data_IF_885776502472
#
_entry.id   IF_885776502472
#
_cell.length_a   1.000
_cell.length_b   1.000
_cell.length_c   1.000
_cell.angle_alpha   90.00
_cell.angle_beta   90.00
_cell.angle_gamma   90.00
#
_symmetry.space_group_name_H-M   'P 1'
#
loop_
_entity.id
_entity.type
_entity.pdbx_description
1 polymer ?
#
# COMPACT_ATOMS: atom_id res chain seq x y z
N UNK A 1 9.57 14.63 -3.08
CA UNK A 1 9.18 14.04 -3.42
C UNK A 1 9.66 12.37 -2.66
N UNK A 2 9.28 11.66 -2.32
CA UNK A 2 9.35 10.20 -2.10
C UNK A 2 9.18 9.17 -3.71
N UNK A 3 10.05 8.46 -4.29
CA UNK A 3 9.50 8.01 -5.49
C UNK A 3 8.96 7.23 -5.07
N UNK A 4 7.87 6.01 -5.12
CA UNK A 4 7.40 4.74 -4.39
C UNK A 4 7.40 3.77 -5.74
N UNK A 5 7.60 2.76 -6.05
CA UNK A 5 7.39 1.69 -6.78
C UNK A 5 6.89 0.73 -5.94
N UNK A 6 5.36 0.12 -6.62
CA UNK A 6 4.57 -0.57 -6.26
C UNK A 6 4.81 -1.95 -6.68
N UNK A 7 5.21 -3.34 -6.06
CA UNK A 7 5.43 -4.91 -6.70
C UNK A 7 3.67 -5.60 -6.51
N UNK A 8 2.66 -5.35 -6.66
CA UNK A 8 1.56 -6.01 -6.30
C UNK A 8 1.32 -7.71 -6.34
N UNK A 9 0.80 -8.12 -5.31
CA UNK A 9 0.65 -9.97 -5.91
C UNK A 9 -0.81 -9.63 -6.23
N UNK A 10 -1.30 -11.31 -6.79
CA UNK A 10 -2.42 -11.56 -6.89
C UNK A 10 -3.56 -11.09 -6.24
N UNK A 11 -4.74 -10.24 -6.03
CA UNK A 11 -5.64 -10.00 -4.88
C UNK A 11 -6.58 -11.12 -4.90
N UNK A 12 -6.72 -11.96 -3.51
CA UNK A 12 -7.99 -12.24 -3.59
C UNK A 12 -8.89 -11.60 -2.79
N UNK A 13 -10.09 -11.81 -3.48
CA UNK A 13 -11.59 -11.48 -3.56
C UNK A 13 -12.49 -12.83 -3.44
N UNK A 14 -13.14 -12.49 -2.48
CA UNK A 14 -13.99 -13.42 -1.52
C UNK A 14 -15.17 -13.10 -0.90
N UNK A 15 -16.88 -13.70 -1.12
CA UNK A 15 -17.66 -13.34 -0.52
C UNK A 15 -17.89 -14.15 0.77
N UNK A 16 -18.23 -13.64 2.09
CA UNK A 16 -17.83 -13.94 3.19
C UNK A 16 -19.55 -13.27 3.92
N UNK A 17 -19.52 -14.24 4.83
CA UNK A 17 -21.23 -13.69 5.54
C UNK A 17 -20.10 -13.37 7.08
N UNK A 18 -20.86 -12.30 7.36
CA UNK A 18 -20.62 -11.94 8.57
C UNK A 18 -21.07 -12.21 9.68
N UNK A 19 -20.52 -11.86 11.28
CA UNK A 19 -21.24 -12.54 12.46
C UNK A 19 -22.91 -11.95 12.56
N UNK A 20 -23.28 -10.95 11.93
CA UNK A 20 -24.64 -10.58 11.69
C UNK A 20 -25.62 -11.33 10.74
N UNK A 21 -24.87 -11.97 10.09
CA UNK A 21 -25.57 -13.18 9.04
C UNK A 21 -25.84 -12.41 7.80
N UNK A 22 -25.60 -11.27 7.77
CA UNK A 22 -25.07 -10.49 6.23
C UNK A 22 -23.96 -10.93 5.30
N UNK A 23 -23.93 -10.50 3.97
CA UNK A 23 -22.93 -10.88 3.09
C UNK A 23 -22.48 -9.94 2.79
N UNK A 24 -20.72 -10.02 2.91
CA UNK A 24 -19.95 -8.97 2.86
C UNK A 24 -19.29 -9.15 1.69
N UNK A 25 -18.18 -8.37 1.00
CA UNK A 25 -17.52 -8.67 -0.36
C UNK A 25 -15.95 -8.39 1.08
N UNK A 26 -14.91 -9.43 0.76
CA UNK A 26 -13.54 -9.32 1.54
C UNK A 26 -12.59 -9.62 0.57
N UNK A 27 -12.14 -8.34 -0.18
CA UNK A 27 -11.07 -8.29 -0.56
C UNK A 27 -9.79 -8.33 0.01
N UNK A 28 -8.67 -8.76 -0.57
CA UNK A 28 -7.63 -8.42 0.36
C UNK A 28 -6.51 -8.47 -0.51
N UNK A 29 -5.64 -6.92 -0.89
CA UNK A 29 -4.53 -6.52 -1.56
C UNK A 29 -2.93 -7.11 -0.68
N UNK A 30 -2.08 -7.22 -1.06
CA UNK A 30 -0.82 -7.59 -1.02
C UNK A 30 0.51 -7.30 -1.90
N UNK A 31 1.36 -6.86 -1.30
CA UNK A 31 2.33 -6.76 -1.71
C UNK A 31 3.51 -5.87 -1.65
N UNK A 32 4.72 -5.70 -2.68
CA UNK A 32 6.01 -4.61 -1.47
C UNK A 32 5.80 -3.23 -1.87
N UNK A 33 6.26 -2.04 -1.46
CA UNK A 33 7.00 -0.72 -1.73
C UNK A 33 7.86 -0.76 -1.17
N UNK A 34 8.98 0.04 -2.52
CA UNK A 34 9.99 0.19 -2.65
C UNK A 34 10.22 1.36 -2.34
N UNK A 35 11.05 2.51 -1.44
CA UNK A 35 11.01 3.87 -1.32
C UNK A 35 12.14 3.76 -2.19
N UNK A 36 12.30 5.09 -2.99
CA UNK A 36 13.53 5.34 -3.76
C UNK A 36 13.55 4.62 -4.78
N UNK A 37 13.10 3.44 -5.06
CA UNK A 37 13.43 2.46 -6.39
C UNK A 37 14.09 1.52 -5.46
N UNK A 38 13.49 0.30 -6.30
CA UNK A 38 14.23 -1.01 -5.79
C UNK A 38 16.02 -0.89 -5.93
N UNK A 39 16.09 -1.55 -5.03
CA UNK A 39 18.50 -1.42 -4.93
C UNK A 39 18.49 -3.48 -6.25
N UNK A 40 19.27 -2.12 -7.29
CA UNK A 40 19.82 -3.05 -8.00
C UNK A 40 21.14 -3.81 -7.64
N UNK A 41 21.41 -5.19 -7.87
CA UNK A 41 22.58 -5.85 -7.40
C UNK A 41 23.96 -5.94 -8.72
N UNK A 42 24.90 -4.97 -7.77
CA UNK A 42 25.88 -4.74 -8.79
C UNK A 42 27.57 -5.43 -8.43
N UNK A 43 27.09 -6.30 -8.89
CA UNK A 43 28.19 -7.29 -7.63
C UNK A 43 28.50 -7.32 -6.60
N UNK A 44 29.31 -7.06 -5.32
CA UNK A 44 29.17 -7.07 -4.25
C UNK A 44 28.70 -6.00 -3.35
N UNK A 45 28.54 -4.90 -3.82
CA UNK A 45 27.30 -4.00 -3.68
C UNK A 45 25.79 -3.85 -4.31
N UNK A 46 25.27 -3.14 -3.28
CA UNK A 46 23.90 -2.54 -3.77
C UNK A 46 23.84 -1.08 -4.55
N UNK A 47 23.60 -0.89 -5.40
CA UNK A 47 23.26 0.35 -6.34
C UNK A 47 21.48 1.05 -5.81
N UNK A 48 21.36 2.06 -5.47
CA UNK A 48 20.46 3.18 -6.14
C UNK A 48 19.94 2.44 -7.94
N UNK A 49 18.59 2.24 -8.34
CA UNK A 49 17.91 2.24 -9.72
C UNK A 49 18.43 3.83 -10.25
N UNK A 50 19.05 3.91 -11.52
CA UNK A 50 19.56 4.99 -12.20
C UNK A 50 18.39 6.09 -12.49
N UNK A 51 17.28 6.10 -12.23
CA UNK A 51 15.97 6.61 -12.15
C UNK A 51 15.69 6.98 -10.58
N UNK A 52 16.52 6.66 -9.42
CA UNK A 52 15.57 6.84 -8.38
C UNK A 52 16.42 8.56 -7.93
N UNK A 53 15.72 9.24 -7.12
CA UNK A 53 16.34 10.55 -6.70
C UNK A 53 17.73 10.87 -5.92
N UNK A 54 18.26 11.12 -6.91
CA UNK A 54 20.22 11.44 -6.62
C UNK A 54 19.86 12.94 -5.10
N UNK A 55 20.32 12.91 -4.03
CA UNK A 55 21.07 13.57 -3.01
C UNK A 55 21.06 13.08 -1.82
N UNK A 56 21.32 13.23 -0.65
CA UNK A 56 21.27 12.61 1.00
C UNK A 56 19.55 12.72 1.27
N UNK A 57 19.72 11.34 1.63
CA UNK A 57 18.25 11.19 1.93
C UNK A 57 17.81 10.66 3.43
N UNK A 58 16.77 11.80 3.83
CA UNK A 58 16.35 11.52 5.18
C UNK A 58 16.16 10.13 5.77
N UNK A 59 16.13 9.22 6.75
CA UNK A 59 15.56 7.73 6.68
C UNK A 59 13.86 8.28 7.13
N UNK A 60 13.80 9.20 8.41
CA UNK A 60 12.48 9.96 8.37
C UNK A 60 11.95 10.12 6.70
N UNK A 61 10.68 9.37 7.01
CA UNK A 61 10.02 9.75 5.97
C UNK A 61 8.05 9.86 5.62
N UNK A 62 7.24 10.20 4.85
CA UNK A 62 6.37 9.84 5.05
C UNK A 62 5.55 9.79 3.79
N UNK A 63 5.05 8.79 3.63
CA UNK A 63 4.99 8.45 1.79
C UNK A 63 3.58 7.59 1.60
N UNK A 64 2.46 8.68 0.50
CA UNK A 64 0.90 7.55 0.49
C UNK A 64 1.13 7.58 -1.04
N UNK A 65 0.51 6.51 -1.44
CA UNK A 65 0.70 5.80 -2.47
C UNK A 65 -0.61 4.90 -2.86
N UNK A 66 -1.46 4.67 -4.00
CA UNK A 66 -2.15 4.01 -4.76
C UNK A 66 -1.88 2.75 -4.73
N UNK A 67 -2.75 1.80 -4.28
CA UNK A 67 -2.50 0.43 -4.57
C UNK A 67 -3.15 0.22 -6.24
N UNK A 68 -2.13 -0.32 -6.76
CA UNK A 68 -2.16 -0.35 -8.58
C UNK A 68 -3.23 -1.34 -8.59
N UNK A 69 -3.42 -2.52 -7.88
CA UNK A 69 -4.60 -3.32 -8.03
C UNK A 69 -5.67 -3.38 -7.59
N UNK A 70 -5.92 -2.01 -6.91
CA UNK A 70 -7.44 -1.78 -6.03
C UNK A 70 -8.02 -1.87 -7.36
N UNK A 71 -9.44 -2.41 -6.57
CA UNK A 71 -10.56 -2.52 -7.20
C UNK A 71 -11.28 -1.17 -7.43
N UNK A 72 -11.84 -0.78 -8.27
CA UNK A 72 -12.56 0.45 -8.18
C UNK A 72 -14.16 0.86 -7.67
N UNK A 73 -13.72 1.20 -6.19
CA UNK A 73 -15.23 1.13 -5.51
C UNK A 73 -16.00 2.47 -6.05
N UNK A 74 -17.11 2.37 -5.72
CA UNK A 74 -18.61 3.46 -5.29
C UNK A 74 -18.53 3.78 -4.54
N UNK A 75 -18.18 5.02 -4.11
CA UNK A 75 -18.18 5.84 -2.81
C UNK A 75 -19.54 5.63 -2.09
N UNK A 76 -20.52 5.90 -2.47
CA UNK A 76 -21.92 5.89 -1.85
C UNK A 76 -22.17 4.38 -0.91
N UNK A 77 -21.52 3.09 -1.79
CA UNK A 77 -21.57 2.05 -1.38
C UNK A 77 -20.67 1.55 -0.18
N UNK A 78 -19.42 2.58 0.46
CA UNK A 78 -19.16 2.39 1.82
C UNK A 78 -18.96 3.26 2.98
N UNK A 79 -20.51 3.48 3.59
CA UNK A 79 -20.78 3.20 4.62
C UNK A 79 -20.31 2.66 5.59
N UNK A 80 -20.67 1.14 5.71
CA UNK A 80 -20.28 0.53 6.60
C UNK A 80 -18.60 -0.60 5.86
N UNK A 81 -17.98 0.02 5.10
CA UNK A 81 -16.66 -0.57 5.08
C UNK A 81 -15.62 -0.81 6.10
N UNK A 82 -15.08 -1.81 6.14
CA UNK A 82 -13.77 -1.48 7.41
C UNK A 82 -12.33 -2.06 6.40
N UNK A 83 -11.64 -1.35 6.71
CA UNK A 83 -10.11 -1.56 6.42
C UNK A 83 -9.64 -1.76 7.31
N UNK A 84 -8.51 -3.10 7.30
CA UNK A 84 -7.58 -2.62 8.13
C UNK A 84 -6.11 -3.05 7.25
N UNK A 85 -4.93 -2.48 7.75
CA UNK A 85 -3.48 -2.79 6.90
C UNK A 85 -2.68 -3.56 8.15
N UNK A 86 -1.63 -4.34 7.52
CA UNK A 86 -0.52 -4.72 8.24
C UNK A 86 0.65 -4.15 7.24
N UNK A 87 1.39 -3.88 7.91
CA UNK A 87 2.57 -3.75 6.99
C UNK A 87 4.16 -4.27 7.74
N UNK A 88 5.23 -4.80 7.24
CA UNK A 88 6.02 -5.22 7.45
C UNK A 88 7.38 -4.58 6.92
N UNK A 89 8.42 -4.61 7.67
CA UNK A 89 9.81 -3.88 7.40
C UNK A 89 10.57 -4.93 6.69
N UNK A 90 10.66 -4.63 4.73
CA UNK A 90 10.93 -5.86 4.00
C UNK A 90 12.48 -5.32 3.95
N UNK A 91 13.18 -4.34 3.98
CA UNK A 91 14.39 -4.16 3.52
C UNK A 91 14.62 -2.55 4.40
N UNK A 92 16.03 -2.37 4.92
CA UNK A 92 16.42 -1.55 5.66
C UNK A 92 17.75 -1.28 5.15
N UNK A 93 18.88 0.02 5.19
CA UNK A 93 20.06 -0.19 5.07
C UNK A 93 21.04 0.06 6.54
N UNK A 94 20.06 0.03 7.30
CA UNK A 94 20.75 0.61 8.71
C UNK A 94 18.90 -0.19 9.11
N UNK A 95 18.85 0.63 11.12
CA UNK A 95 17.77 0.53 12.20
C UNK A 95 16.97 0.95 11.64
N UNK A 96 15.51 0.38 11.44
CA UNK A 96 14.44 0.61 10.43
C UNK A 96 13.55 0.38 11.52
N UNK A 97 12.88 1.64 11.21
CA UNK A 97 10.96 1.32 11.91
C UNK A 97 10.28 2.00 11.78
N UNK A 98 8.70 0.74 11.43
CA UNK A 98 7.54 1.84 10.99
C UNK A 98 6.64 2.21 12.20
N UNK A 99 6.75 3.69 12.19
CA UNK A 99 5.98 4.15 13.15
C UNK A 99 4.41 4.23 12.95
N UNK A 100 3.98 4.11 11.90
CA UNK A 100 2.41 4.46 11.57
C UNK A 100 2.06 3.79 9.99
N UNK A 101 0.97 3.04 9.81
CA UNK A 101 0.63 2.77 8.48
C UNK A 101 -1.31 2.90 8.65
N UNK A 102 -1.72 3.36 7.69
CA UNK A 102 -2.95 3.70 7.40
C UNK A 102 -3.33 3.43 6.21
N UNK A 103 -4.48 2.98 6.01
CA UNK A 103 -5.49 2.83 4.61
C UNK A 103 -6.43 3.72 4.52
N UNK A 104 -6.88 4.27 3.50
CA UNK A 104 -8.15 4.69 3.38
C UNK A 104 -9.10 5.09 1.79
N UNK A 105 -10.22 5.11 1.99
CA UNK A 105 -10.92 5.21 0.41
C UNK A 105 -10.51 6.61 0.38
N UNK A 106 -9.93 7.12 -1.15
CA UNK A 106 -9.62 8.00 -1.78
C UNK A 106 -9.99 8.53 -3.23
N UNK A 107 -11.20 9.12 -3.20
CA UNK A 107 -11.39 9.34 -4.61
C UNK A 107 -10.74 10.07 -5.85
N UNK A 108 -10.84 9.75 -7.09
CA UNK A 108 -10.29 9.89 -8.19
C UNK A 108 -10.15 11.68 -8.40
N UNK A 109 -9.58 12.33 -8.64
CA UNK A 109 -9.72 13.49 -8.71
C UNK A 109 -11.13 13.81 -9.89
N UNK A 110 -11.76 12.99 -10.64
CA UNK A 110 -12.60 13.66 -11.45
C UNK A 110 -14.02 13.20 -10.36
N UNK A 111 -13.54 12.77 -9.21
CA UNK A 111 -15.00 12.25 -8.26
C UNK A 111 -15.24 10.81 -8.80
N UNK A 112 -14.97 10.28 -9.49
CA UNK A 112 -15.33 9.07 -9.64
C UNK A 112 -14.29 7.68 -10.34
N UNK A 113 -13.66 6.54 -10.14
CA UNK A 113 -14.65 5.84 -8.81
C UNK A 113 -13.34 5.94 -7.78
N UNK A 114 -13.56 5.34 -6.20
CA UNK A 114 -13.15 5.55 -5.09
C UNK A 114 -11.76 4.21 -5.45
N UNK A 115 -10.50 4.63 -5.02
CA UNK A 115 -9.65 4.11 -4.98
C UNK A 115 -8.64 3.95 -3.23
N UNK A 116 -8.05 2.28 -3.46
CA UNK A 116 -7.68 2.14 -1.84
C UNK A 116 -6.27 3.46 -1.89
N UNK A 117 -5.66 4.11 -1.22
CA UNK A 117 -4.60 4.75 -1.12
C UNK A 117 -3.76 4.06 0.54
N UNK A 118 -2.47 3.75 0.41
CA UNK A 118 -1.88 3.74 1.92
C UNK A 118 -0.80 4.62 2.45
N UNK A 119 -1.04 5.10 3.36
CA UNK A 119 0.07 5.90 3.88
C UNK A 119 0.87 5.12 5.01
N UNK A 120 2.05 5.54 4.80
CA UNK A 120 3.00 4.82 5.21
C UNK A 120 3.95 5.64 6.39
N UNK A 121 4.12 5.75 7.56
CA UNK A 121 5.16 6.62 8.26
C UNK A 121 6.31 6.11 9.10
N UNK A 122 7.67 6.18 8.76
CA UNK A 122 8.69 5.62 9.62
C UNK A 122 9.69 6.30 9.22
N UNK A 123 10.68 5.48 9.99
CA UNK A 123 12.11 5.94 9.86
C UNK A 123 12.73 4.27 9.22
N UNK A 124 13.50 4.58 8.21
CA UNK A 124 13.79 3.77 6.89
C UNK A 124 15.09 4.36 6.41
N UNK A 125 16.75 3.69 6.24
CA UNK A 125 17.19 4.10 5.61
C UNK A 125 17.29 3.04 3.91
N UNK A 126 18.15 3.66 2.99
CA UNK A 126 17.96 2.69 1.59
C UNK A 126 19.31 1.75 1.60
N UNK A 127 18.94 1.05 1.69
CA UNK A 127 17.38 0.17 0.22
C UNK A 127 16.36 0.00 1.33
N UNK A 128 14.93 0.54 0.64
CA UNK A 128 14.14 1.17 1.86
C UNK A 128 12.80 0.43 1.78
N UNK A 129 12.26 -0.72 1.75
CA UNK A 129 11.10 -1.70 1.60
C UNK A 129 9.92 -1.92 2.69
N UNK A 130 8.87 -2.05 1.83
CA UNK A 130 7.96 -2.70 3.38
C UNK A 130 6.99 -3.04 2.81
N UNK A 131 7.00 -4.58 3.17
CA UNK A 131 5.85 -5.69 2.51
C UNK A 131 4.51 -5.19 3.16
N UNK A 132 3.21 -4.86 2.55
CA UNK A 132 1.69 -4.78 2.92
C UNK A 132 0.62 -5.82 2.43
N UNK A 133 -0.59 -5.72 3.28
CA UNK A 133 -1.56 -6.43 3.51
C UNK A 133 -2.18 -5.60 3.84
N UNK A 134 -3.73 -5.52 2.97
CA UNK A 134 -4.64 -4.67 3.23
C UNK A 134 -5.70 -5.37 3.04
N UNK A 135 -7.14 -5.51 4.01
CA UNK A 135 -8.09 -6.34 3.60
C UNK A 135 -9.13 -5.19 3.89
N UNK A 136 -10.02 -4.92 3.06
CA UNK A 136 -11.16 -3.93 2.48
C UNK A 136 -12.27 -5.32 2.68
N UNK A 137 -13.10 -5.23 3.29
CA UNK A 137 -14.39 -5.49 3.95
C UNK A 137 -15.41 -4.45 3.33
N UNK A 138 -16.36 -4.86 2.31
CA UNK A 138 -17.45 -3.77 1.74
C UNK A 138 -19.08 -4.67 1.58
N UNK A 139 -19.70 -3.91 1.73
CA UNK A 139 -21.00 -4.42 0.83
C UNK A 139 -20.21 -5.33 -0.79
N UNK A 140 -21.27 -6.10 -0.94
CA UNK A 140 -20.53 -7.11 -2.56
C UNK A 140 -20.98 -6.03 -3.40
N UNK A 141 -22.37 -4.99 -3.44
CA UNK A 141 -22.02 -4.25 -4.70
C UNK A 141 -21.17 -2.81 -4.37
N UNK A 142 -20.34 -2.29 -3.42
CA UNK A 142 -19.40 -1.68 -3.50
C UNK A 142 -18.44 -1.23 -4.35
N UNK A 143 -18.21 -2.67 -5.37
CA UNK A 143 -17.12 -2.31 -6.76
C UNK A 143 -17.77 -2.65 -7.71
N UNK A 144 -17.46 -1.63 -8.60
CA UNK A 144 -17.77 -1.17 -10.05
C UNK A 144 -18.02 -1.81 -11.06
#
# INVERSE_FOLDING_TARGET
>A
MTMVEVEPQPRIDTLVTLTNGADARRTEYTGSAWFDGKPQVSGLALRRAPNAPKGIRTPNFSASFFLPDSLPYNRASLADATLSVSVVLQASGETGAIVDAAVTFTDDPSGAPTWLQLHVHGHIGWPAAVGYRVIALTSPDAVR
#
